data_IF_358033762797
#
_entry.id   IF_358033762797
#
_cell.length_a   1.000
_cell.length_b   1.000
_cell.length_c   1.000
_cell.angle_alpha   90.00
_cell.angle_beta   90.00
_cell.angle_gamma   90.00
#
_symmetry.space_group_name_H-M   'P 1'
#
loop_
_entity.id
_entity.type
_entity.pdbx_description
1 polymer ?
#
# COMPACT_ATOMS: atom_id res chain seq x y z
N UNK A 1 -16.98 14.23 16.36
CA UNK A 1 -15.49 13.03 16.69
C UNK A 1 -15.26 12.24 15.83
N UNK A 2 -14.07 11.77 15.37
CA UNK A 2 -13.33 10.62 14.72
C UNK A 2 -12.75 9.36 15.17
N UNK A 3 -13.09 8.36 15.52
CA UNK A 3 -12.29 7.12 15.81
C UNK A 3 -12.51 6.30 15.06
N UNK A 4 -10.88 5.65 15.35
CA UNK A 4 -10.75 4.07 15.04
C UNK A 4 -11.11 3.18 15.86
N UNK A 5 -11.48 1.50 15.75
CA UNK A 5 -11.69 0.47 16.47
C UNK A 5 -10.33 -0.64 16.44
N UNK A 6 -9.43 0.01 15.21
CA UNK A 6 -8.41 -0.84 14.84
C UNK A 6 -6.86 -0.21 14.52
N UNK A 7 -6.04 -0.90 14.53
CA UNK A 7 -4.57 -0.30 13.85
C UNK A 7 -4.51 -0.27 12.45
N UNK A 8 -3.31 0.18 12.02
CA UNK A 8 -3.00 -0.20 10.37
C UNK A 8 -2.46 -1.22 10.20
N UNK A 9 -1.97 -1.75 11.21
CA UNK A 9 -1.20 -3.55 10.94
C UNK A 9 -2.35 -4.24 11.45
N UNK A 10 -3.78 -4.14 12.28
CA UNK A 10 -4.89 -5.41 11.89
C UNK A 10 -5.69 -4.93 10.11
N UNK A 11 -5.37 -3.29 9.93
CA UNK A 11 -6.29 -3.73 8.33
C UNK A 11 -5.01 -4.09 7.66
N UNK A 12 -3.80 -4.63 7.71
CA UNK A 12 -3.13 -5.44 6.64
C UNK A 12 -3.60 -6.63 6.49
N UNK A 13 -4.02 -7.43 7.69
CA UNK A 13 -4.61 -8.84 7.91
C UNK A 13 -5.63 -9.03 6.35
N UNK A 14 -6.49 -7.89 6.14
CA UNK A 14 -7.68 -8.41 5.17
C UNK A 14 -7.14 -7.33 3.92
N UNK A 15 -6.55 -6.08 3.86
CA UNK A 15 -5.92 -5.52 2.46
C UNK A 15 -5.10 -6.38 1.93
N UNK A 16 -4.10 -6.75 2.71
CA UNK A 16 -2.69 -7.99 1.77
C UNK A 16 -3.48 -8.69 0.95
N UNK A 17 -4.46 -9.65 1.54
CA UNK A 17 -4.71 -10.76 0.77
C UNK A 17 -5.78 -10.38 -0.50
N UNK A 18 -6.62 -9.21 -0.03
CA UNK A 18 -7.49 -8.79 -1.08
C UNK A 18 -6.36 -8.17 -2.35
N UNK A 19 -5.63 -7.37 -1.92
CA UNK A 19 -4.95 -6.64 -3.00
C UNK A 19 -4.04 -7.48 -3.82
N UNK A 20 -3.35 -9.02 -2.98
CA UNK A 20 -2.87 -10.13 -3.69
C UNK A 20 -3.88 -11.05 -4.79
N UNK A 21 -5.11 -11.49 -4.26
CA UNK A 21 -5.84 -11.70 -4.61
C UNK A 21 -6.20 -10.64 -5.62
N UNK A 22 -6.28 -9.64 -6.21
CA UNK A 22 -6.65 -8.30 -7.20
C UNK A 22 -5.37 -8.65 -8.34
N UNK A 23 -4.10 -8.87 -7.98
CA UNK A 23 -3.50 -8.71 -8.70
C UNK A 23 -2.96 -10.03 -9.35
N UNK A 24 -2.76 -11.38 -9.06
CA UNK A 24 -3.34 -12.59 -9.12
C UNK A 24 -4.34 -12.65 -10.48
N UNK A 25 -5.10 -11.85 -10.41
CA UNK A 25 -5.79 -11.68 -11.80
C UNK A 25 -5.18 -12.06 -13.06
N UNK A 26 -3.78 -10.77 -12.53
CA UNK A 26 -3.17 -10.56 -14.24
C UNK A 26 -1.53 -11.16 -13.83
N UNK A 27 -1.15 -11.00 -12.74
CA UNK A 27 0.30 -11.54 -12.66
C UNK A 27 0.39 -12.74 -12.56
N UNK A 28 1.62 -14.04 -12.50
CA UNK A 28 1.76 -15.14 -12.25
C UNK A 28 2.46 -15.27 -11.07
N UNK A 29 2.81 -14.71 -10.93
CA UNK A 29 3.46 -14.51 -8.93
C UNK A 29 2.95 -13.23 -8.84
N UNK A 30 2.72 -13.37 -7.46
CA UNK A 30 2.24 -12.13 -6.42
C UNK A 30 3.22 -12.14 -5.24
N UNK A 31 3.71 -11.83 -4.37
CA UNK A 31 4.60 -11.99 -3.39
C UNK A 31 4.71 -10.50 -2.34
N UNK A 32 3.58 -10.57 -1.43
CA UNK A 32 3.59 -9.40 -0.71
C UNK A 32 5.10 -9.44 0.52
N UNK A 33 5.25 -8.67 0.71
CA UNK A 33 6.64 -8.45 1.66
C UNK A 33 6.41 -7.32 2.49
N UNK A 34 7.01 -7.58 3.65
CA UNK A 34 7.09 -6.25 4.70
C UNK A 34 8.53 -6.31 4.74
N UNK A 35 9.26 -5.40 4.42
CA UNK A 35 10.66 -5.33 3.60
C UNK A 35 11.75 -5.02 5.21
N UNK A 36 12.50 -5.72 5.47
CA UNK A 36 13.80 -6.05 6.25
C UNK A 36 14.85 -6.07 5.91
N UNK A 37 15.83 -5.10 5.82
CA UNK A 37 17.07 -5.01 4.97
C UNK A 37 18.02 -6.09 5.10
N UNK A 38 17.62 -6.89 6.53
CA UNK A 38 18.77 -7.57 6.71
C UNK A 38 18.43 -9.23 6.73
N UNK A 39 16.80 -9.34 6.13
CA UNK A 39 15.98 -10.54 5.76
C UNK A 39 15.87 -10.53 3.98
N UNK A 40 14.80 -9.79 3.92
CA UNK A 40 14.16 -9.74 2.48
C UNK A 40 15.31 -9.65 1.55
N UNK A 41 16.42 -8.78 1.48
CA UNK A 41 17.89 -7.76 0.94
C UNK A 41 19.17 -8.67 1.21
N UNK A 42 19.20 -9.74 2.38
CA UNK A 42 20.43 -10.31 2.51
C UNK A 42 20.64 -11.05 1.42
N UNK A 43 22.05 -11.74 1.43
CA UNK A 43 22.45 -12.36 0.39
C UNK A 43 21.21 -13.83 -0.06
N UNK A 44 21.32 -14.34 1.12
CA UNK A 44 20.57 -15.75 0.62
C UNK A 44 19.22 -15.28 0.08
N UNK A 45 17.88 -13.93 0.43
CA UNK A 45 17.18 -13.62 -0.55
C UNK A 45 17.83 -13.29 -1.86
N UNK A 46 18.63 -12.38 -1.72
CA UNK A 46 19.18 -12.25 -3.41
C UNK A 46 19.65 -13.61 -3.94
N UNK A 47 20.23 -14.42 -3.86
CA UNK A 47 20.67 -15.86 -4.69
C UNK A 47 19.58 -16.56 -4.63
N UNK A 48 18.19 -16.37 -3.80
CA UNK A 48 17.37 -17.23 -3.90
C UNK A 48 15.99 -16.38 -4.45
N UNK A 49 15.52 -15.48 -4.57
CA UNK A 49 14.69 -15.50 -4.86
C UNK A 49 13.68 -15.45 -6.60
N UNK A 50 14.64 -16.16 -7.45
CA UNK A 50 14.00 -16.93 -8.36
C UNK A 50 13.23 -15.70 -9.43
N UNK A 51 12.97 -14.78 -8.79
CA UNK A 51 12.58 -13.30 -10.38
C UNK A 51 13.88 -12.92 -11.38
N UNK A 52 13.33 -12.82 -12.73
CA UNK A 52 13.96 -12.31 -13.61
C UNK A 52 13.82 -10.86 -13.38
N UNK A 53 13.06 -10.08 -12.78
CA UNK A 53 12.32 -9.18 -12.71
C UNK A 53 11.10 -8.93 -12.21
N UNK A 54 11.15 -7.90 -11.80
CA UNK A 54 9.51 -8.03 -11.40
C UNK A 54 8.95 -6.02 -10.82
N UNK A 55 7.47 -5.83 -11.70
CA UNK A 55 7.08 -5.01 -10.90
C UNK A 55 6.57 -4.22 -9.02
N UNK A 56 6.36 -3.09 -9.12
CA UNK A 56 6.25 -3.17 -7.42
C UNK A 56 5.34 -2.23 -7.23
N UNK A 57 4.27 -2.71 -6.46
CA UNK A 57 3.48 -2.34 -6.05
C UNK A 57 3.68 -1.74 -4.07
N UNK A 58 3.30 -0.49 -3.78
CA UNK A 58 3.42 -0.26 -2.53
C UNK A 58 2.08 0.76 -2.02
N UNK A 59 1.63 -0.68 -1.17
CA UNK A 59 0.44 -0.31 -0.49
C UNK A 59 0.54 -0.05 1.42
N UNK A 60 -0.25 0.84 0.84
CA UNK A 60 -0.11 2.21 2.74
C UNK A 60 -1.72 1.69 3.04
N UNK A 61 -1.42 0.40 4.07
CA UNK A 61 -2.47 0.16 4.96
C UNK A 61 -3.21 1.27 6.03
N UNK A 62 -4.28 1.72 5.27
CA UNK A 62 -5.17 2.67 6.14
C UNK A 62 -6.21 1.79 6.76
N UNK A 63 -6.25 2.37 8.26
CA UNK A 63 -7.37 1.98 9.03
C UNK A 63 -8.56 2.67 8.87
N UNK A 64 -9.92 2.50 9.14
CA UNK A 64 -11.20 3.19 9.05
C UNK A 64 -11.18 4.14 10.08
N UNK A 65 -11.62 5.05 10.01
CA UNK A 65 -12.58 6.16 11.17
C UNK A 65 -13.78 6.32 11.28
N UNK A 66 -14.42 6.29 12.16
CA UNK A 66 -15.73 6.40 11.99
C UNK A 66 -16.43 7.73 13.05
N UNK A 67 -17.34 8.38 11.84
CA UNK A 67 -17.47 10.00 12.34
C UNK A 67 -18.94 9.42 13.08
N UNK A 68 -19.46 10.23 14.38
CA UNK A 68 -20.36 10.92 15.07
C UNK A 68 -21.52 9.85 14.45
N UNK A 69 -21.60 9.79 12.85
CA UNK A 69 -22.59 9.70 12.10
C UNK A 69 -22.38 8.57 11.29
N UNK A 70 -21.58 7.92 11.71
CA UNK A 70 -21.44 6.08 11.11
C UNK A 70 -20.56 6.14 10.20
N UNK A 71 -20.39 7.47 9.61
CA UNK A 71 -19.40 7.62 8.29
C UNK A 71 -17.87 7.19 8.03
N UNK A 72 -17.60 6.00 7.54
CA UNK A 72 -16.36 5.22 7.29
C UNK A 72 -15.77 6.42 6.75
N UNK A 73 -14.55 7.04 7.22
CA UNK A 73 -13.55 8.05 7.18
C UNK A 73 -11.91 7.46 6.72
N UNK A 74 -11.02 8.41 5.68
CA UNK A 74 -9.95 7.84 6.32
C UNK A 74 -9.25 9.25 6.43
N UNK A 75 -7.56 8.91 6.67
CA UNK A 75 -6.76 10.16 6.19
C UNK A 75 -5.41 9.76 5.46
N UNK A 76 -5.82 10.34 4.74
CA UNK A 76 -4.30 10.56 3.73
C UNK A 76 -4.11 11.97 4.02
N UNK A 77 -2.72 11.56 4.49
CA UNK A 77 -1.51 13.02 4.93
C UNK A 77 -0.59 13.09 3.81
N UNK A 78 -0.02 14.52 3.96
CA UNK A 78 1.10 14.76 2.97
C UNK A 78 2.65 13.55 3.40
N UNK A 79 2.61 12.88 4.49
CA UNK A 79 3.61 12.16 4.43
C UNK A 79 3.63 11.40 3.19
N UNK A 80 2.19 10.91 3.03
CA UNK A 80 1.77 9.36 1.77
C UNK A 80 1.97 10.37 0.34
N UNK A 81 1.90 11.54 0.17
CA UNK A 81 2.40 11.96 -0.89
C UNK A 81 4.02 12.24 -1.24
N UNK A 82 4.46 12.87 -0.60
CA UNK A 82 6.07 13.11 -0.34
C UNK A 82 6.47 11.85 -1.18
N UNK A 83 5.80 10.51 -0.22
CA UNK A 83 6.49 8.82 0.12
C UNK A 83 6.03 8.77 -2.05
N UNK A 84 4.92 9.02 -2.14
CA UNK A 84 4.66 9.04 -3.88
C UNK A 84 5.17 9.50 -4.55
N UNK A 85 5.92 10.72 -4.64
CA UNK A 85 6.70 11.47 -5.21
C UNK A 85 7.62 10.74 -5.37
N UNK A 86 8.50 10.40 -4.41
CA UNK A 86 10.06 9.95 -4.81
C UNK A 86 9.12 8.01 -5.03
N UNK A 87 8.58 7.80 -4.96
CA UNK A 87 7.84 5.97 -5.32
C UNK A 87 7.89 6.54 -7.45
N UNK A 88 7.27 7.30 -7.34
CA UNK A 88 7.31 7.55 -8.96
C UNK A 88 8.70 7.86 -9.52
N UNK A 89 9.27 8.62 -8.87
CA UNK A 89 10.46 8.87 -9.38
C UNK A 89 11.35 7.34 -9.81
N UNK A 90 11.21 6.70 -8.64
CA UNK A 90 11.99 5.61 -8.61
C UNK A 90 10.96 3.94 -9.57
N UNK A 91 9.72 4.43 -10.44
CA UNK A 91 8.94 3.90 -11.34
C UNK A 91 8.51 3.10 -10.75
N UNK A 92 7.53 2.85 -9.47
CA UNK A 92 6.82 1.98 -8.20
C UNK A 92 5.72 2.96 -7.76
N UNK A 93 4.73 1.91 -8.32
CA UNK A 93 2.98 1.89 -7.71
C UNK A 93 3.11 2.29 -6.54
N UNK A 94 2.64 3.42 -5.77
CA UNK A 94 2.26 3.55 -4.64
C UNK A 94 0.73 4.07 -4.33
N UNK A 95 -0.24 3.65 -3.66
CA UNK A 95 -1.34 3.38 -3.33
C UNK A 95 -1.73 3.00 -1.94
N UNK A 96 -3.06 3.75 -1.45
CA UNK A 96 -3.17 3.52 -0.07
C UNK A 96 -4.84 2.29 0.01
N UNK A 97 -5.25 1.64 0.82
CA UNK A 97 -5.97 0.90 0.70
C UNK A 97 -7.00 0.93 2.49
N UNK A 98 -7.92 1.22 2.35
CA UNK A 98 -9.14 1.19 3.50
C UNK A 98 -10.16 0.55 3.45
N UNK A 99 -10.25 -0.68 4.85
CA UNK A 99 -11.69 -1.81 4.34
C UNK A 99 -12.72 -0.57 4.80
N UNK A 100 -13.85 -0.82 4.43
CA UNK A 100 -15.14 -0.26 4.35
C UNK A 100 -16.01 -0.89 5.62
N UNK A 101 -15.24 -0.73 6.92
CA UNK A 101 -16.16 -1.45 8.08
C UNK A 101 -15.90 -0.31 9.45
N UNK A 102 -17.27 -0.25 9.85
CA UNK A 102 -17.99 0.69 11.17
C UNK A 102 -17.21 -0.04 12.09
N UNK A 103 -17.31 -1.68 12.56
CA UNK A 103 -16.88 -2.45 13.49
C UNK A 103 -15.94 -3.89 13.43
N UNK A 104 -15.60 -4.07 14.57
CA UNK A 104 -14.71 -5.68 14.37
C UNK A 104 -15.64 -6.88 13.45
N UNK A 105 -16.77 -6.59 14.19
CA UNK A 105 -17.88 -7.58 13.03
C UNK A 105 -18.08 -7.81 11.69
N UNK A 106 -18.00 -6.61 11.06
CA UNK A 106 -17.93 -5.67 9.75
C UNK A 106 -16.67 -6.05 9.24
N UNK A 107 -15.62 -5.54 9.79
CA UNK A 107 -14.09 -5.62 9.15
C UNK A 107 -13.96 -7.79 9.43
N UNK A 108 -14.24 -8.04 9.81
CA UNK A 108 -13.82 -10.00 10.08
C UNK A 108 -14.64 -10.67 9.05
N UNK A 109 -15.61 -10.06 8.03
CA UNK A 109 -16.28 -10.06 7.14
C UNK A 109 -16.16 -9.29 5.28
N UNK A 110 -15.16 -8.27 5.96
CA UNK A 110 -15.16 -7.08 4.84
C UNK A 110 -14.89 -7.33 3.55
N UNK A 111 -15.56 -6.87 2.43
CA UNK A 111 -15.68 -7.47 1.38
C UNK A 111 -15.02 -6.40 0.39
N UNK A 112 -15.39 -4.94 1.19
CA UNK A 112 -15.26 -3.90 0.29
C UNK A 112 -13.95 -3.10 0.68
N UNK A 113 -13.29 -2.47 -0.61
CA UNK A 113 -12.16 -1.72 -0.07
C UNK A 113 -11.78 -0.20 -0.67
N UNK A 114 -11.98 0.43 -0.22
CA UNK A 114 -11.45 1.63 -0.86
C UNK A 114 -9.85 1.57 -0.81
N UNK A 115 -9.44 1.32 -2.63
CA UNK A 115 -8.31 2.00 -2.95
C UNK A 115 -8.16 3.17 -3.56
N UNK A 116 -7.03 3.96 -3.02
CA UNK A 116 -6.98 5.14 -3.20
C UNK A 116 -5.69 5.51 -3.76
N UNK A 117 -5.96 6.08 -4.66
CA UNK A 117 -4.78 6.91 -5.55
C UNK A 117 -4.44 7.98 -4.49
N UNK A 118 -2.75 8.01 -4.10
CA UNK A 118 -2.18 9.54 -2.99
C UNK A 118 -2.01 10.59 -3.67
N UNK A 119 -3.11 11.57 -3.31
CA UNK A 119 -2.41 12.87 -3.68
C UNK A 119 -2.58 13.66 -3.21
N UNK A 120 -2.20 15.33 -2.96
CA UNK A 120 -2.19 16.12 -2.26
C UNK A 120 -3.55 16.33 -1.76
N UNK A 121 -4.28 16.28 -2.69
CA UNK A 121 -5.67 16.67 -2.70
C UNK A 121 -6.57 16.60 -1.67
N UNK A 122 -6.22 15.35 -1.09
CA UNK A 122 -7.05 14.96 0.12
C UNK A 122 -7.05 15.92 1.45
N UNK A 123 -8.25 16.32 2.11
CA UNK A 123 -8.21 16.44 3.54
C UNK A 123 -7.67 16.01 4.13
N UNK A 124 -6.90 16.01 5.80
CA UNK A 124 -6.57 15.32 6.44
C UNK A 124 -7.33 13.74 7.23
N UNK A 125 -8.73 14.22 6.68
CA UNK A 125 -9.53 13.26 7.28
C UNK A 125 -10.78 13.65 6.16
N UNK A 126 -11.19 12.56 5.07
CA UNK A 126 -11.94 12.69 4.08
C UNK A 126 -13.00 11.33 4.15
N UNK A 127 -14.20 11.67 3.90
CA UNK A 127 -15.38 10.46 3.93
C UNK A 127 -15.09 9.57 2.61
N UNK A 128 -14.91 8.58 2.73
CA UNK A 128 -14.70 6.90 1.70
C UNK A 128 -15.72 7.63 0.42
N UNK A 129 -16.76 7.98 0.76
CA UNK A 129 -18.11 7.82 -0.31
C UNK A 129 -17.90 9.51 -0.91
N UNK A 130 -17.04 10.58 -0.35
CA UNK A 130 -16.59 11.67 -1.10
C UNK A 130 -15.59 11.42 -1.74
N UNK A 131 -14.95 10.59 -1.53
CA UNK A 131 -13.72 9.94 -2.63
C UNK A 131 -14.08 9.15 -3.97
N UNK A 132 -15.01 9.10 -3.82
CA UNK A 132 -15.74 8.20 -5.00
C UNK A 132 -15.12 8.06 -6.20
N UNK A 133 -14.98 9.32 -6.56
CA UNK A 133 -14.11 9.37 -7.91
C UNK A 133 -12.72 9.69 -7.78
N UNK A 134 -12.04 9.44 -6.99
CA UNK A 134 -10.93 9.36 -6.72
C UNK A 134 -10.03 7.82 -5.85
N UNK A 135 -11.26 7.10 -6.34
CA UNK A 135 -11.17 5.65 -5.88
C UNK A 135 -10.30 4.77 -7.52
N UNK A 136 -9.24 3.96 -7.34
CA UNK A 136 -9.22 3.44 -8.33
C UNK A 136 -9.58 2.03 -8.34
N UNK A 137 -10.13 1.67 -9.76
CA UNK A 137 -10.68 0.58 -10.10
C UNK A 137 -9.85 -0.60 -9.41
N UNK A 138 -10.31 -2.03 -10.15
CA UNK A 138 -8.91 -2.93 -10.14
C UNK A 138 -8.53 -2.92 -11.43
N UNK A 139 -9.06 -2.50 -12.57
CA UNK A 139 -8.65 -2.17 -14.10
C UNK A 139 -7.40 -1.16 -14.03
N UNK A 140 -7.63 -0.32 -13.24
CA UNK A 140 -6.71 1.09 -13.13
C UNK A 140 -5.62 0.69 -12.21
N UNK A 141 -5.53 -0.56 -10.84
CA UNK A 141 -4.42 -1.00 -10.29
C UNK A 141 -3.44 -1.47 -11.07
N UNK A 142 -4.41 -2.61 -11.83
CA UNK A 142 -3.75 -3.50 -12.35
C UNK A 142 -3.35 -3.06 -14.06
N UNK A 143 -3.35 -1.70 -14.64
CA UNK A 143 -2.75 -1.19 -15.42
C UNK A 143 -1.64 -0.57 -14.81
N UNK A 144 -1.66 0.29 -14.50
CA UNK A 144 -0.35 0.79 -13.48
C UNK A 144 0.53 0.15 -13.38
N UNK A 145 0.20 -1.12 -12.39
CA UNK A 145 1.29 -1.86 -11.74
C UNK A 145 1.86 -2.29 -13.39
N UNK A 146 1.46 -2.65 -14.46
CA UNK A 146 1.66 -3.41 -15.22
C UNK A 146 2.42 -2.71 -16.29
N UNK A 147 2.27 -0.77 -16.12
CA UNK A 147 3.19 -0.40 -16.97
C UNK A 147 4.54 0.56 -15.86
N UNK A 148 4.48 0.16 -14.69
CA UNK A 148 5.57 0.78 -13.70
C UNK A 148 7.05 0.27 -14.08
N UNK A 149 7.83 0.57 -13.42
CA UNK A 149 9.40 -0.10 -13.91
C UNK A 149 9.01 -1.56 -13.80
N UNK A 150 10.74 -2.47 -14.21
CA UNK A 150 10.75 -3.52 -13.79
C UNK A 150 11.95 -3.40 -12.74
N UNK A 151 11.87 -3.86 -11.57
CA UNK A 151 12.73 -3.30 -10.96
C UNK A 151 13.69 -5.30 -11.22
N UNK A 152 14.76 -5.06 -9.93
CA UNK A 152 15.72 -6.61 -9.28
C UNK A 152 15.78 -5.87 -7.74
N UNK A 153 16.18 -6.59 -7.01
CA UNK A 153 16.44 -6.95 -5.88
C UNK A 153 16.93 -5.32 -5.42
N UNK A 154 18.64 -5.17 -6.18
CA UNK A 154 19.25 -4.30 -5.31
C UNK A 154 18.64 -2.70 -5.92
N UNK A 155 18.11 -2.71 -7.33
CA UNK A 155 16.76 -1.33 -7.28
C UNK A 155 15.49 -1.53 -6.40
N UNK A 156 15.39 -2.13 -5.80
CA UNK A 156 14.24 -2.04 -4.84
C UNK A 156 14.90 -1.72 -3.47
N UNK A 157 15.99 -2.39 -2.91
CA UNK A 157 16.49 -2.15 -1.65
C UNK A 157 17.27 -0.86 -2.11
N UNK A 158 17.99 -0.02 -3.11
CA UNK A 158 18.12 1.16 -3.08
C UNK A 158 17.12 2.40 -2.78
N UNK A 159 15.73 2.11 -3.12
CA UNK A 159 14.59 2.73 -2.99
C UNK A 159 13.97 2.57 -1.48
N UNK A 160 13.99 1.34 -0.85
CA UNK A 160 13.78 1.48 0.49
C UNK A 160 14.93 1.94 0.80
N UNK A 161 16.36 2.03 1.10
CA UNK A 161 17.03 2.63 1.74
C UNK A 161 17.16 4.50 1.58
N UNK A 162 16.45 4.67 0.33
CA UNK A 162 16.41 6.16 0.11
C UNK A 162 15.14 6.64 1.06
N UNK A 163 13.76 5.93 0.62
CA UNK A 163 13.07 6.42 1.51
C UNK A 163 13.08 6.03 3.26
N UNK A 164 13.63 5.55 4.01
CA UNK A 164 14.20 5.28 4.67
C UNK A 164 14.83 6.64 5.51
N UNK A 165 15.81 7.46 4.23
CA UNK A 165 16.84 8.46 4.68
C UNK A 165 15.96 9.65 4.40
N UNK A 166 15.26 10.05 3.80
CA UNK A 166 14.38 11.12 2.99
C UNK A 166 13.17 11.49 3.55
N UNK A 167 12.60 10.31 4.44
CA UNK A 167 11.67 10.43 5.27
C UNK A 167 11.80 10.74 6.77
N UNK A 168 11.87 11.54 8.17
CA UNK A 168 12.72 11.99 9.17
C UNK A 168 12.11 10.90 10.02
N UNK A 169 12.81 10.34 10.92
CA UNK A 169 12.99 9.20 12.07
C UNK A 169 11.87 9.48 12.75
N UNK A 170 11.16 10.72 12.66
CA UNK A 170 9.86 11.06 13.88
C UNK A 170 9.06 10.59 13.15
N UNK A 171 8.65 10.50 11.90
CA UNK A 171 7.03 10.95 11.29
C UNK A 171 6.93 9.22 10.47
N UNK A 172 7.48 8.44 10.50
CA UNK A 172 7.31 7.40 10.05
C UNK A 172 8.99 6.59 11.05
N UNK A 173 8.68 6.35 12.27
CA UNK A 173 9.38 5.63 13.07
C UNK A 173 9.28 4.39 12.80
N UNK A 174 9.83 3.21 14.15
CA UNK A 174 9.25 2.15 14.03
C UNK A 174 8.47 1.71 13.53
N UNK A 175 7.50 1.77 13.12
CA UNK A 175 6.11 1.75 12.92
C UNK A 175 4.68 1.89 11.70
N UNK A 176 5.43 2.36 10.70
CA UNK A 176 4.21 2.55 9.84
C UNK A 176 5.03 2.59 8.41
N UNK A 177 5.05 1.36 7.54
CA UNK A 177 5.66 1.57 6.14
C UNK A 177 4.59 0.28 5.38
N UNK A 178 4.71 0.52 4.12
CA UNK A 178 4.02 0.14 3.06
C UNK A 178 4.07 -1.49 3.09
N UNK A 179 3.44 -2.00 2.73
CA UNK A 179 3.39 -3.55 2.44
C UNK A 179 3.77 -3.68 0.70
N UNK A 180 4.68 -4.28 0.06
CA UNK A 180 5.44 -4.19 -0.92
C UNK A 180 4.63 -5.56 -1.79
N UNK A 181 4.38 -5.51 -2.72
CA UNK A 181 4.20 -6.64 -3.79
C UNK A 181 4.75 -6.06 -4.77
N UNK A 182 5.54 -7.70 -5.09
CA UNK A 182 6.30 -8.12 -5.87
C UNK A 182 5.84 -8.84 -7.02
N UNK A 183 5.70 -8.19 -8.33
CA UNK A 183 4.51 -9.10 -9.49
C UNK A 183 5.28 -9.19 -10.61
N UNK A 184 5.67 -11.00 -10.98
CA UNK A 184 6.32 -11.14 -12.42
C UNK A 184 5.25 -10.81 -13.07
N UNK A 185 5.72 -10.39 -14.27
CA UNK A 185 4.66 -10.27 -15.68
C UNK A 185 4.82 -11.54 -15.95
N UNK A 186 3.98 -12.21 -17.12
CA UNK A 186 4.20 -13.56 -17.88
C UNK A 186 4.88 -13.05 -19.19
#
# INVERSE_FOLDING_TARGET
MATSFISEHSAEFILVPAMKALLEKKFSVVVPIFPWLSREFGNRAKSTHGFSGFNVLALFPRRPKISDNDEVLVTVNGELSVYKEIGLEHGITVIAGCPVATNLWEFASCNEFAWLDIDDAYGYLESIDSLAGKRLTDEEILATVSKSEVHSMDTLEAFIRDTRYVLPAGFFGTRYKPVYFLVAQH
#
